data_IF_904415107295
#
_entry.id   IF_904415107295
#
_cell.length_a   1.000
_cell.length_b   1.000
_cell.length_c   1.000
_cell.angle_alpha   90.00
_cell.angle_beta   90.00
_cell.angle_gamma   90.00
#
_symmetry.space_group_name_H-M   'P 1'
#
loop_
_entity.id
_entity.type
_entity.pdbx_description
1 polymer ?
#
# COMPACT_ATOMS: atom_id res chain seq x y z
N UNK A 1 -20.86 18.70 0.19
CA UNK A 1 -20.90 17.32 0.22
C UNK A 1 -19.42 16.85 -0.62
N UNK A 2 -18.22 17.64 -1.08
CA UNK A 2 -17.27 17.36 -0.70
C UNK A 2 -16.19 17.38 0.15
N UNK A 3 -17.05 17.91 1.42
CA UNK A 3 -16.19 18.76 2.58
C UNK A 3 -16.39 16.94 3.63
N UNK A 4 -17.64 16.83 3.66
CA UNK A 4 -17.96 15.63 4.30
C UNK A 4 -17.06 14.09 4.34
N UNK A 5 -16.88 14.15 2.55
CA UNK A 5 -16.48 13.42 2.13
C UNK A 5 -14.38 12.89 2.33
N UNK A 6 -14.34 14.03 3.30
CA UNK A 6 -13.10 14.19 3.50
C UNK A 6 -12.80 14.21 5.00
N UNK A 7 -13.63 13.62 5.83
CA UNK A 7 -13.66 13.67 7.22
C UNK A 7 -14.55 12.12 7.47
N UNK A 8 -13.45 11.59 8.34
CA UNK A 8 -12.90 10.56 9.08
C UNK A 8 -14.12 9.74 9.95
N UNK A 9 -14.84 11.03 11.15
CA UNK A 9 -15.77 11.11 11.68
C UNK A 9 -17.19 10.51 11.09
N UNK A 10 -17.32 10.41 9.37
CA UNK A 10 -18.06 10.01 8.90
C UNK A 10 -18.25 8.41 8.88
N UNK A 11 -16.82 7.56 8.92
CA UNK A 11 -16.52 6.80 8.76
C UNK A 11 -17.09 5.63 9.97
N UNK A 12 -16.66 6.76 11.34
CA UNK A 12 -16.53 6.59 12.62
C UNK A 12 -18.56 6.20 13.05
N UNK A 13 -19.03 6.74 12.27
CA UNK A 13 -20.95 6.78 12.33
C UNK A 13 -21.14 5.63 11.48
N UNK A 14 -20.69 5.32 10.48
CA UNK A 14 -21.17 4.42 9.55
C UNK A 14 -21.28 2.94 9.79
N UNK A 15 -22.00 2.20 10.01
CA UNK A 15 -21.93 0.55 10.45
C UNK A 15 -21.40 -0.45 9.44
N UNK A 16 -20.65 -1.60 9.80
CA UNK A 16 -19.61 -2.57 9.59
C UNK A 16 -20.83 -2.96 8.30
N UNK A 17 -22.01 -3.19 8.39
CA UNK A 17 -22.67 -3.38 7.03
C UNK A 17 -22.81 -2.64 5.82
N UNK A 18 -23.07 -1.56 6.53
CA UNK A 18 -22.88 -0.60 5.39
C UNK A 18 -21.80 -0.45 4.48
N UNK A 19 -20.44 -0.42 5.14
CA UNK A 19 -19.14 -0.56 4.82
C UNK A 19 -18.82 -1.82 3.93
N UNK A 20 -19.62 -2.56 4.37
CA UNK A 20 -19.09 -3.99 3.58
C UNK A 20 -19.86 -3.99 2.31
N UNK A 21 -20.93 -3.37 2.18
CA UNK A 21 -21.93 -3.38 1.23
C UNK A 21 -20.95 -2.25 0.03
N UNK A 22 -20.26 -1.37 0.53
CA UNK A 22 -18.93 -0.38 -0.61
C UNK A 22 -17.73 -1.12 -0.68
N UNK A 23 -17.40 -2.09 0.13
CA UNK A 23 -15.70 -2.73 0.24
C UNK A 23 -15.74 -3.96 -0.20
N UNK A 24 -16.44 -4.77 -0.20
CA UNK A 24 -16.69 -6.17 -0.25
C UNK A 24 -16.73 -6.69 0.65
N UNK A 25 -16.84 -8.18 0.76
CA UNK A 25 -16.39 -8.87 2.20
C UNK A 25 -14.84 -9.87 2.59
N UNK A 26 -14.38 -9.01 1.63
CA UNK A 26 -12.91 -9.13 2.11
C UNK A 26 -12.36 -9.09 3.31
N UNK A 27 -11.47 -10.29 3.84
CA UNK A 27 -11.12 -10.39 5.18
C UNK A 27 -9.37 -10.01 5.11
N UNK A 28 -9.31 -9.48 6.21
CA UNK A 28 -7.63 -9.18 6.65
C UNK A 28 -7.71 -10.23 8.18
N UNK A 29 -6.60 -10.99 8.19
CA UNK A 29 -6.57 -11.69 9.62
C UNK A 29 -8.11 -12.34 10.00
N UNK A 30 -8.84 -12.75 9.26
CA UNK A 30 -9.86 -13.15 9.70
C UNK A 30 -11.34 -12.21 9.76
N UNK A 31 -10.93 -10.95 10.25
CA UNK A 31 -11.89 -9.94 9.96
C UNK A 31 -11.81 -9.26 8.34
N UNK A 32 -13.41 -8.94 8.91
CA UNK A 32 -13.71 -8.26 7.61
C UNK A 32 -13.00 -6.27 7.52
N UNK A 33 -12.64 -6.34 6.11
CA UNK A 33 -11.75 -5.36 5.71
C UNK A 33 -12.39 -4.23 6.38
N UNK A 34 -13.87 -3.95 6.25
CA UNK A 34 -15.12 -2.86 6.74
C UNK A 34 -14.77 -2.60 8.29
N UNK A 35 -14.46 -3.70 9.01
CA UNK A 35 -14.23 -3.48 10.53
C UNK A 35 -12.67 -2.83 10.99
N UNK A 36 -11.51 -3.46 9.99
CA UNK A 36 -10.77 -2.77 10.28
C UNK A 36 -10.46 -1.37 9.65
N UNK A 37 -11.48 -0.81 8.77
CA UNK A 37 -11.12 0.75 8.02
C UNK A 37 -12.23 1.41 9.46
N UNK A 38 -13.18 0.58 9.87
CA UNK A 38 -13.74 1.28 10.59
C UNK A 38 -13.24 2.20 12.18
N UNK A 39 -12.74 0.11 12.46
CA UNK A 39 -11.75 0.96 14.15
C UNK A 39 -10.27 1.74 13.31
N UNK A 40 -10.03 1.45 12.58
CA UNK A 40 -8.62 2.30 12.08
C UNK A 40 -9.35 3.91 11.81
N UNK A 41 -10.09 4.42 10.97
CA UNK A 41 -11.07 5.86 11.43
C UNK A 41 -10.84 5.99 12.89
N UNK A 42 -11.60 5.40 13.69
CA UNK A 42 -11.84 5.35 15.01
C UNK A 42 -10.32 5.84 15.88
N UNK A 43 -9.83 5.14 15.64
CA UNK A 43 -7.94 5.50 15.97
C UNK A 43 -7.90 6.63 15.49
N UNK A 44 -7.63 6.87 14.29
CA UNK A 44 -7.01 8.13 13.63
C UNK A 44 -7.94 9.25 14.61
N UNK A 45 -9.51 9.15 14.39
CA UNK A 45 -10.10 10.19 14.92
C UNK A 45 -9.50 10.69 16.48
N UNK A 46 -9.74 9.70 17.64
CA UNK A 46 -9.20 9.85 18.49
C UNK A 46 -7.92 10.38 18.88
N UNK A 47 -6.60 10.15 18.00
CA UNK A 47 -5.58 11.17 18.17
C UNK A 47 -5.97 11.98 17.57
N UNK A 48 -7.07 13.02 16.98
CA UNK A 48 -7.10 14.04 16.32
C UNK A 48 -6.68 14.41 15.32
N UNK A 49 -6.56 12.84 14.25
CA UNK A 49 -6.81 13.33 13.00
C UNK A 49 -7.83 12.85 11.84
N UNK A 50 -8.38 13.69 11.84
CA UNK A 50 -9.75 13.96 11.11
C UNK A 50 -10.10 13.70 9.27
N UNK A 51 -8.74 14.68 8.91
CA UNK A 51 -9.01 14.74 7.41
C UNK A 51 -7.66 14.35 7.01
N UNK A 52 -6.91 14.22 5.58
CA UNK A 52 -5.97 13.82 4.86
C UNK A 52 -4.88 14.73 4.73
N UNK A 53 -4.92 16.45 5.56
CA UNK A 53 -4.14 17.27 5.56
C UNK A 53 -3.52 16.78 7.58
N UNK A 54 -4.70 16.44 8.01
CA UNK A 54 -4.15 15.78 9.68
C UNK A 54 -3.41 14.68 9.38
N UNK A 55 -3.13 13.74 8.67
CA UNK A 55 -2.75 12.61 8.18
C UNK A 55 -1.58 13.23 7.42
N UNK A 56 -1.58 14.55 6.63
CA UNK A 56 0.28 14.79 6.22
C UNK A 56 0.81 15.59 7.29
N UNK A 57 -0.03 15.92 7.81
CA UNK A 57 0.77 17.34 8.98
C UNK A 57 1.54 16.96 10.04
N UNK A 58 0.24 15.69 10.64
CA UNK A 58 0.76 15.33 11.85
C UNK A 58 1.32 13.11 12.14
N UNK A 59 1.83 12.45 10.65
CA UNK A 59 2.60 11.93 10.21
C UNK A 59 2.84 10.83 11.62
N UNK A 60 4.08 11.18 12.52
CA UNK A 60 3.88 10.13 13.92
C UNK A 60 3.01 9.88 14.23
N UNK A 61 2.20 10.86 14.79
CA UNK A 61 0.96 10.38 15.34
C UNK A 61 0.21 9.27 14.50
N UNK A 62 -0.54 9.98 13.69
CA UNK A 62 -1.15 9.08 12.64
C UNK A 62 -1.00 7.57 12.47
N UNK A 63 0.26 7.79 12.16
CA UNK A 63 1.10 6.42 12.22
C UNK A 63 0.88 5.43 13.20
N UNK A 64 1.36 6.33 14.52
CA UNK A 64 1.09 5.30 15.78
C UNK A 64 -0.28 4.74 15.94
N UNK A 65 -1.10 5.68 15.56
CA UNK A 65 -2.76 5.81 15.82
C UNK A 65 -3.28 4.18 14.91
N UNK A 66 -2.95 4.81 13.67
CA UNK A 66 -3.20 3.48 12.91
C UNK A 66 -2.71 1.99 12.92
N UNK A 67 -1.64 2.04 13.20
CA UNK A 67 -0.76 0.84 13.62
C UNK A 67 -0.96 0.07 14.38
N UNK A 68 -1.43 0.81 15.44
CA UNK A 68 -2.55 0.27 16.69
C UNK A 68 -3.61 -1.12 16.46
N UNK A 69 -4.34 -0.46 15.45
CA UNK A 69 -5.31 -1.24 14.71
C UNK A 69 -5.09 -2.74 14.24
N UNK A 70 -5.43 -3.88 14.42
CA UNK A 70 -5.35 -4.75 14.36
C UNK A 70 -5.91 -5.28 12.69
N UNK A 71 -5.08 -6.03 12.18
CA UNK A 71 -5.21 -5.95 10.40
C UNK A 71 -4.96 -4.63 9.94
N UNK A 72 -3.97 -3.62 10.84
CA UNK A 72 -3.22 -2.37 10.08
C UNK A 72 -1.84 -3.12 10.38
N UNK A 73 -1.19 -2.50 9.32
CA UNK A 73 0.30 -2.70 9.27
C UNK A 73 1.66 -1.64 8.10
N UNK A 74 2.09 -1.74 8.19
CA UNK A 74 3.21 -1.12 7.60
C UNK A 74 2.74 -0.88 6.09
N UNK A 75 2.63 -1.91 5.86
CA UNK A 75 2.33 -2.04 3.77
C UNK A 75 0.90 -1.50 3.63
N UNK A 76 -0.15 -0.96 4.97
CA UNK A 76 -1.37 -0.56 4.60
C UNK A 76 -1.14 0.76 5.21
N UNK A 77 -0.38 1.20 5.88
CA UNK A 77 -0.02 2.34 5.83
C UNK A 77 0.42 3.44 4.86
N UNK A 78 1.27 2.59 3.86
CA UNK A 78 2.53 2.92 2.66
C UNK A 78 0.78 3.21 1.72
N UNK A 79 -0.31 2.40 1.72
CA UNK A 79 -0.92 2.74 0.87
C UNK A 79 -1.84 3.66 1.59
N UNK A 80 -2.08 4.00 2.41
CA UNK A 80 -2.94 4.60 3.32
C UNK A 80 -2.55 6.09 2.56
N UNK A 81 -1.37 6.59 3.02
CA UNK A 81 -0.17 7.68 2.53
C UNK A 81 -0.59 7.83 1.11
N UNK A 82 -0.15 7.02 -0.04
CA UNK A 82 -0.64 7.45 -1.52
C UNK A 82 -2.30 7.56 -1.80
N UNK A 83 -3.18 6.98 -1.39
CA UNK A 83 -4.42 7.55 -1.65
C UNK A 83 -4.71 8.95 -1.13
N UNK A 84 -4.22 9.66 0.07
CA UNK A 84 -4.24 11.00 0.27
C UNK A 84 -3.18 11.48 -0.52
N UNK A 85 -2.26 11.11 -1.25
CA UNK A 85 -1.74 11.53 -2.04
C UNK A 85 -0.30 11.69 -2.03
N UNK A 86 0.91 11.52 -1.01
CA UNK A 86 1.91 10.76 -0.80
C UNK A 86 2.50 10.15 -1.71
N UNK A 87 3.80 10.78 -2.24
CA UNK A 87 4.41 9.88 -3.02
C UNK A 87 5.07 8.77 -2.49
N UNK A 88 4.55 7.28 -2.52
CA UNK A 88 5.25 6.54 -2.20
C UNK A 88 4.94 4.91 -2.83
N UNK A 89 5.26 4.03 -2.14
CA UNK A 89 4.98 2.59 -2.61
C UNK A 89 4.70 1.84 -1.62
N UNK A 90 3.89 0.96 -2.24
CA UNK A 90 3.13 -0.38 -1.46
C UNK A 90 4.12 -1.57 -1.72
N UNK A 91 5.00 -1.83 -1.06
CA UNK A 91 5.19 -3.59 -1.34
C UNK A 91 4.51 -4.62 -0.94
N UNK A 92 3.62 -4.35 -1.49
CA UNK A 92 2.23 -5.48 -1.35
C UNK A 92 2.85 -7.00 -1.99
N UNK A 93 2.58 -7.97 -2.10
CA UNK A 93 2.76 -9.50 -2.29
C UNK A 93 3.07 -9.25 -4.14
N UNK A 94 2.78 -8.19 -5.10
CA UNK A 94 2.49 -7.98 -5.92
C UNK A 94 4.32 -7.30 -6.47
N UNK A 95 4.26 -6.64 -5.81
CA UNK A 95 5.52 -4.98 -5.97
C UNK A 95 6.75 -6.91 -5.08
N UNK A 96 6.22 -7.14 -4.32
CA UNK A 96 7.28 -8.54 -3.62
C UNK A 96 7.50 -9.41 -4.49
N UNK A 97 6.38 -9.88 -5.45
CA UNK A 97 6.96 -10.61 -6.45
C UNK A 97 8.10 -10.28 -7.45
N UNK A 98 7.59 -8.88 -8.46
CA UNK A 98 8.49 -8.56 -9.34
C UNK A 98 10.01 -8.26 -8.86
N UNK A 99 10.10 -7.38 -7.60
CA UNK A 99 11.63 -7.53 -7.04
C UNK A 99 12.57 -8.33 -7.14
N UNK A 100 11.64 -9.32 -6.11
CA UNK A 100 12.38 -10.74 -6.35
C UNK A 100 12.89 -11.75 -7.37
N UNK A 101 12.03 -11.52 -8.57
CA UNK A 101 12.17 -12.08 -9.91
C UNK A 101 13.56 -11.68 -10.46
N UNK A 102 14.01 -10.40 -10.06
CA UNK A 102 14.89 -9.99 -10.42
C UNK A 102 16.16 -9.70 -9.63
N UNK A 103 15.86 -9.45 -8.49
CA UNK A 103 16.41 -9.09 -6.87
C UNK A 103 16.48 -10.27 -6.03
N UNK A 104 16.27 -11.77 -6.12
CA UNK A 104 16.08 -12.43 -4.72
C UNK A 104 16.29 -12.39 -3.67
N UNK A 105 17.52 -12.17 -3.20
CA UNK A 105 18.03 -10.92 -2.44
C UNK A 105 16.82 -9.75 -1.61
N UNK A 106 16.57 -9.50 -2.42
CA UNK A 106 15.80 -8.46 -1.61
C UNK A 106 14.62 -9.21 -1.09
N UNK A 107 14.80 -9.34 0.58
CA UNK A 107 13.64 -10.12 1.19
C UNK A 107 12.69 -9.24 1.82
N UNK A 108 13.17 -7.87 2.44
CA UNK A 108 12.64 -6.89 3.33
C UNK A 108 12.14 -6.13 2.52
N UNK A 109 10.20 -5.70 2.91
CA UNK A 109 9.73 -4.62 2.12
C UNK A 109 9.79 -3.26 2.11
N UNK A 110 10.58 -2.86 3.30
CA UNK A 110 10.90 -1.34 3.17
C UNK A 110 12.52 -1.16 1.88
N UNK A 111 13.38 -2.29 2.12
CA UNK A 111 14.00 -2.77 1.03
C UNK A 111 13.33 -2.70 -0.49
N UNK A 112 12.64 -3.28 -1.03
CA UNK A 112 12.10 -3.39 -1.98
C UNK A 112 11.33 -1.69 -2.19
N UNK A 113 10.46 -1.30 -1.49
CA UNK A 113 10.26 0.03 -1.66
C UNK A 113 11.30 1.39 -2.00
N UNK A 114 12.28 1.04 -1.02
CA UNK A 114 13.51 1.59 -1.16
C UNK A 114 13.97 1.77 -2.68
N UNK A 115 13.87 0.36 -3.01
CA UNK A 115 14.35 0.46 -3.98
C UNK A 115 13.50 0.97 -5.38
N UNK A 116 12.12 0.86 -5.55
CA UNK A 116 11.14 0.92 -6.75
C UNK A 116 11.28 2.63 -6.44
N UNK A 117 11.56 3.36 -5.24
CA UNK A 117 11.36 4.63 -5.32
C UNK A 117 12.89 5.33 -6.03
N UNK A 118 14.19 4.67 -5.74
CA UNK A 118 15.14 4.99 -6.49
C UNK A 118 15.40 4.86 -7.84
N UNK A 119 14.26 3.76 -8.29
CA UNK A 119 14.08 3.54 -9.95
C UNK A 119 13.07 4.55 -10.23
N UNK A 120 12.67 5.14 -10.16
CA UNK A 120 11.21 5.98 -9.57
C UNK A 120 12.06 7.29 -10.47
N UNK A 121 12.90 7.56 -9.30
CA UNK A 121 13.32 9.15 -9.38
C UNK A 121 14.67 8.93 -10.95
N UNK A 122 15.48 7.43 -11.16
CA UNK A 122 16.36 7.55 -12.15
C UNK A 122 14.98 7.27 -14.03
N UNK A 123 14.33 6.97 -13.52
CA UNK A 123 13.27 6.94 -14.61
C UNK A 123 12.16 8.66 -14.69
N UNK A 124 12.68 9.23 -13.74
CA UNK A 124 11.78 10.68 -13.93
C UNK A 124 10.29 10.23 -13.78
N UNK A 125 10.31 9.54 -12.95
CA UNK A 125 8.59 9.28 -12.50
C UNK A 125 8.13 9.21 -11.52
N UNK A 126 6.67 9.62 -10.95
CA UNK A 126 6.10 9.34 -9.59
C UNK A 126 6.61 7.91 -8.86
N UNK A 127 7.22 7.46 -8.14
CA UNK A 127 7.26 6.42 -7.10
C UNK A 127 5.95 5.48 -7.41
N UNK A 128 4.72 6.33 -7.06
CA UNK A 128 3.44 5.60 -7.07
C UNK A 128 2.70 5.31 -8.56
N UNK A 129 2.78 6.20 -9.61
CA UNK A 129 3.11 5.89 -10.52
C UNK A 129 3.40 4.56 -11.39
N UNK A 130 5.03 4.28 -10.68
CA UNK A 130 6.15 3.28 -10.65
C UNK A 130 5.14 1.80 -10.47
N UNK A 131 4.62 2.18 -9.26
CA UNK A 131 4.19 1.11 -8.13
C UNK A 131 3.01 0.82 -8.67
N UNK A 132 1.83 1.35 -9.11
CA UNK A 132 1.10 1.18 -9.94
C UNK A 132 0.85 0.49 -11.49
N UNK A 133 2.33 0.53 -12.35
CA UNK A 133 2.65 -0.18 -13.41
C UNK A 133 2.57 -1.61 -13.34
N UNK A 134 3.80 -1.88 -12.31
CA UNK A 134 4.15 -3.03 -11.84
C UNK A 134 3.36 -3.69 -11.46
N UNK A 135 1.87 -3.36 -10.76
CA UNK A 135 0.83 -4.03 -9.97
C UNK A 135 -0.25 -4.09 -11.22
N UNK A 136 -0.44 -3.54 -12.28
CA UNK A 136 -1.24 -3.87 -13.36
C UNK A 136 -0.34 -4.89 -14.79
N UNK A 137 0.81 -4.89 -14.57
CA UNK A 137 1.75 -5.74 -15.18
C UNK A 137 1.37 -7.05 -14.89
N UNK A 138 1.44 -7.73 -13.11
CA UNK A 138 1.38 -8.17 -12.45
C UNK A 138 0.27 -8.69 -12.65
N UNK A 139 -1.11 -8.36 -12.29
CA UNK A 139 -2.02 -8.86 -12.40
C UNK A 139 -2.51 -9.27 -13.75
N UNK A 140 -2.02 -8.50 -14.51
CA UNK A 140 -2.33 -9.09 -16.16
C UNK A 140 -1.66 -10.44 -16.64
N UNK A 141 -0.87 -10.71 -15.99
CA UNK A 141 0.28 -12.03 -16.12
C UNK A 141 0.42 -13.09 -14.95
N UNK A 142 -0.14 -13.15 -14.51
CA UNK A 142 0.13 -13.43 -12.70
C UNK A 142 0.76 -15.00 -13.02
N UNK A 143 0.65 -15.64 -13.95
CA UNK A 143 1.87 -16.74 -14.12
C UNK A 143 2.87 -16.43 -14.99
N UNK A 144 3.45 -15.49 -15.02
CA UNK A 144 4.94 -14.90 -16.01
C UNK A 144 5.81 -15.72 -14.95
N UNK A 145 5.96 -16.20 -15.14
CA UNK A 145 7.44 -16.69 -14.28
C UNK A 145 8.96 -16.65 -15.18
N UNK A 146 9.64 -16.41 -14.59
CA UNK A 146 10.96 -16.41 -14.93
C UNK A 146 11.28 -16.31 -16.66
N UNK A 147 11.93 -15.32 -17.43
CA UNK A 147 12.89 -15.49 -18.40
C UNK A 147 14.00 -16.34 -17.76
N UNK A 148 14.15 -17.61 -18.01
CA UNK A 148 15.37 -18.57 -18.17
C UNK A 148 16.64 -17.29 -18.10
N UNK A 149 17.55 -17.70 -17.17
CA UNK A 149 18.39 -16.94 -17.51
C UNK A 149 19.49 -17.82 -18.93
N UNK A 150 19.44 -17.10 -19.56
CA UNK A 150 20.34 -17.10 -21.26
C UNK A 150 21.39 -16.39 -20.85
N UNK A 151 22.06 -16.16 -19.49
CA UNK A 151 23.69 -16.13 -20.06
C UNK A 151 23.88 -16.97 -21.17
N UNK A 152 24.97 -16.02 -21.99
CA UNK A 152 25.63 -16.97 -23.58
C UNK A 152 26.70 -17.33 -22.40
N UNK A 153 27.00 -18.90 -22.24
CA UNK A 153 28.29 -19.71 -22.19
C UNK A 153 29.25 -18.56 -22.81
N UNK A 154 30.17 -17.58 -22.35
CA UNK A 154 31.31 -16.81 -22.70
C UNK A 154 32.49 -18.93 -23.31
N UNK A 155 32.37 -19.01 -24.19
CA UNK A 155 33.31 -19.75 -25.00
C UNK A 155 33.92 -19.61 -25.86
N UNK A 156 34.89 -18.84 -26.12
CA UNK A 156 36.61 -19.01 -26.64
C UNK A 156 36.55 -19.01 -28.06
N UNK A 157 37.04 -18.28 -28.83
CA UNK A 157 38.53 -17.99 -28.81
C UNK A 157 39.20 -17.05 -29.16
#
# INVERSE_FOLDING_TARGET
>A
QREAANDLRVLTGTTVEELRAITNSGKIRGRYKAEVVRDAAAALVHAKIVTAADLQTREPAARAAYLSVSGCGPVTWRYLRMLVGSDDVKPDTWVMRFVRDKLPEITDPDDAAALITAVAEKLGVDARNLDHAIWRSRRANPGARKPASALPDGRTF
#
